data_IF_658551313362
#
_entry.id   IF_658551313362
#
_cell.length_a   1.000
_cell.length_b   1.000
_cell.length_c   1.000
_cell.angle_alpha   90.00
_cell.angle_beta   90.00
_cell.angle_gamma   90.00
#
_symmetry.space_group_name_H-M   'P 1'
#
loop_
_entity.id
_entity.type
_entity.pdbx_description
1 polymer ?
#
# COMPACT_ATOMS: atom_id res chain seq x y z
N UNK A 1 1.05 12.62 6.20
CA UNK A 1 -0.28 12.82 4.98
C UNK A 1 0.43 12.26 3.96
N UNK A 2 0.21 10.81 3.68
CA UNK A 2 0.98 9.99 2.25
C UNK A 2 -0.30 10.08 1.36
N UNK A 3 -1.76 9.96 1.97
CA UNK A 3 -2.51 9.86 0.82
C UNK A 3 -3.19 10.50 -0.27
N UNK A 4 -2.63 11.77 -0.81
CA UNK A 4 -3.36 12.74 -1.98
C UNK A 4 -2.26 12.94 -2.76
N UNK A 5 -2.38 12.23 -3.73
CA UNK A 5 -2.25 12.23 -5.09
C UNK A 5 -3.43 12.29 -5.52
N UNK A 6 -3.90 12.26 -7.08
CA UNK A 6 -5.02 12.32 -7.91
C UNK A 6 -4.87 10.89 -8.41
N UNK A 7 -5.09 10.41 -7.37
CA UNK A 7 -5.27 8.91 -7.83
C UNK A 7 -6.16 7.87 -7.50
N UNK A 8 -5.98 7.80 -5.91
CA UNK A 8 -6.98 7.20 -4.86
C UNK A 8 -7.76 7.77 -4.41
N UNK A 9 -8.67 8.46 -4.86
CA UNK A 9 -9.79 9.18 -3.79
C UNK A 9 -10.63 8.44 -4.11
N UNK A 10 -11.19 7.04 -4.70
CA UNK A 10 -11.74 6.41 -4.08
C UNK A 10 -11.43 5.57 -2.99
N UNK A 11 -10.76 5.09 -2.16
CA UNK A 11 -10.45 4.30 -0.97
C UNK A 11 -10.05 5.00 -0.28
N UNK A 12 -9.64 6.50 0.12
CA UNK A 12 -9.43 7.70 1.13
C UNK A 12 -10.73 7.44 2.31
N UNK A 13 -12.01 7.62 1.18
CA UNK A 13 -12.44 7.23 2.94
C UNK A 13 -13.29 6.25 3.10
N UNK A 14 -12.75 5.15 2.59
CA UNK A 14 -12.92 3.95 3.19
C UNK A 14 -12.02 3.56 4.56
N UNK A 15 -10.73 4.16 3.87
CA UNK A 15 -9.48 4.21 4.45
C UNK A 15 -9.55 5.00 6.30
N UNK A 16 -10.14 6.39 5.75
CA UNK A 16 -10.78 7.08 7.59
C UNK A 16 -12.11 6.19 7.86
N UNK A 17 -12.78 5.78 7.21
CA UNK A 17 -14.23 5.27 8.26
C UNK A 17 -13.53 4.40 9.05
N UNK A 18 -12.72 2.84 8.12
CA UNK A 18 -11.71 2.18 9.07
C UNK A 18 -11.19 2.38 10.37
N UNK A 19 -10.38 3.92 10.28
CA UNK A 19 -9.86 4.14 11.21
C UNK A 19 -10.16 4.49 11.96
N UNK A 20 -11.45 5.46 12.04
CA UNK A 20 -12.28 6.17 12.85
C UNK A 20 -13.18 4.84 13.26
N UNK A 21 -13.57 3.32 13.05
CA UNK A 21 -14.21 2.30 13.73
C UNK A 21 -15.73 2.26 13.10
N UNK A 22 -16.30 3.30 11.89
CA UNK A 22 -17.38 3.69 11.34
C UNK A 22 -18.02 2.37 10.33
N UNK A 23 -16.46 1.58 10.09
CA UNK A 23 -17.00 0.64 8.85
C UNK A 23 -15.67 -0.38 9.65
N UNK A 24 -16.00 -2.02 9.34
CA UNK A 24 -15.27 -3.07 9.52
C UNK A 24 -14.07 -3.19 8.85
N UNK A 25 -13.30 -3.83 9.18
CA UNK A 25 -12.14 -4.28 8.62
C UNK A 25 -12.20 -5.58 7.86
N UNK A 26 -12.53 -5.85 7.04
CA UNK A 26 -12.75 -7.32 6.05
C UNK A 26 -11.40 -7.68 5.63
N UNK A 27 -11.12 -8.83 6.03
CA UNK A 27 -9.70 -9.55 5.00
C UNK A 27 -10.40 -10.59 4.12
N UNK A 28 -10.13 -10.06 2.67
CA UNK A 28 -10.23 -11.42 1.99
C UNK A 28 -9.37 -12.66 2.40
N UNK A 29 -8.58 -12.72 2.77
CA UNK A 29 -7.58 -14.00 3.47
C UNK A 29 -7.35 -13.81 4.82
N UNK A 30 -7.44 -14.96 5.66
CA UNK A 30 -6.94 -14.91 7.03
C UNK A 30 -5.75 -14.59 7.03
N UNK A 31 -4.76 -14.60 6.03
CA UNK A 31 -3.44 -14.47 5.77
C UNK A 31 -2.61 -13.07 5.37
N UNK A 32 -3.51 -12.06 5.07
CA UNK A 32 -3.62 -10.82 4.77
C UNK A 32 -3.91 -10.39 5.82
N UNK A 33 -3.89 -10.80 6.64
CA UNK A 33 -4.41 -10.04 8.13
C UNK A 33 -3.16 -9.07 8.36
N UNK A 34 -1.95 -10.40 8.86
CA UNK A 34 -0.82 -9.61 9.20
C UNK A 34 0.11 -8.50 8.82
N UNK A 35 0.27 -8.47 7.56
CA UNK A 35 0.62 -7.87 6.01
C UNK A 35 -0.42 -6.32 6.11
N UNK A 36 -1.91 -6.41 5.95
CA UNK A 36 -2.76 -5.47 6.04
C UNK A 36 -3.36 -4.21 7.20
N UNK A 37 -2.90 -5.18 8.20
CA UNK A 37 -3.42 -4.43 9.61
C UNK A 37 -2.73 -2.82 9.84
N UNK A 38 -1.65 -2.96 9.42
CA UNK A 38 -1.32 -1.41 9.82
C UNK A 38 -1.85 -0.68 8.88
N UNK A 39 -2.80 -1.26 7.70
CA UNK A 39 -3.20 -0.27 6.68
C UNK A 39 -4.69 -0.65 6.79
N UNK A 40 -5.48 -1.23 8.08
CA UNK A 40 -6.94 -1.27 7.76
C UNK A 40 -7.33 -2.15 6.85
N UNK A 41 -6.80 -3.23 5.85
CA UNK A 41 -7.28 -4.27 4.83
C UNK A 41 -6.74 -3.50 3.50
N UNK A 42 -6.19 -2.67 2.97
CA UNK A 42 -6.28 -1.70 1.74
C UNK A 42 -4.80 -1.80 1.75
N UNK A 43 -4.43 -2.04 0.80
CA UNK A 43 -3.05 -2.49 0.02
C UNK A 43 -2.76 -1.17 -0.27
N UNK A 44 -1.79 -0.38 0.37
CA UNK A 44 -1.33 0.84 0.32
C UNK A 44 0.28 0.87 -0.58
N UNK A 45 0.98 -0.26 0.16
CA UNK A 45 2.39 -0.13 -0.03
C UNK A 45 2.46 -1.27 -1.12
N UNK A 46 4.17 -0.88 -1.58
CA UNK A 46 4.55 -1.55 -2.93
C UNK A 46 5.11 -2.87 -1.90
N UNK A 47 5.78 -2.82 -0.73
CA UNK A 47 6.50 -3.72 -0.02
C UNK A 47 5.46 -4.87 0.28
N UNK A 48 3.59 -4.04 1.25
CA UNK A 48 2.71 -5.19 1.30
C UNK A 48 2.51 -5.97 -0.05
N UNK A 49 2.84 -5.87 -0.87
CA UNK A 49 2.88 -7.16 -2.48
C UNK A 49 3.63 -7.80 -2.44
N UNK A 50 4.62 -7.28 -1.77
CA UNK A 50 5.62 -8.49 -2.12
C UNK A 50 5.77 -9.43 -1.24
N UNK A 51 5.43 -8.94 0.22
CA UNK A 51 5.12 -9.68 1.83
C UNK A 51 4.05 -10.97 1.15
N UNK A 52 2.57 -10.45 0.84
CA UNK A 52 1.70 -11.27 0.27
C UNK A 52 1.93 -12.19 -0.63
N UNK A 53 2.73 -11.70 -1.41
CA UNK A 53 3.04 -12.59 -2.82
C UNK A 53 3.86 -14.00 -1.91
N UNK A 54 4.16 -13.85 -1.20
CA UNK A 54 5.65 -14.65 -0.46
C UNK A 54 4.62 -15.47 0.48
N UNK A 55 3.47 -14.74 1.15
CA UNK A 55 2.78 -15.68 2.02
C UNK A 55 1.92 -16.55 1.74
N UNK A 56 1.25 -15.83 0.06
CA UNK A 56 -0.01 -16.57 -0.31
C UNK A 56 0.56 -17.61 -1.53
N UNK A 57 1.62 -17.24 -2.12
CA UNK A 57 2.06 -17.98 -3.23
C UNK A 57 3.24 -18.89 -3.24
N UNK A 58 3.66 -18.29 -2.06
CA UNK A 58 5.13 -18.72 -1.80
C UNK A 58 6.24 -18.37 -2.83
N UNK A 59 6.23 -17.28 -3.48
CA UNK A 59 7.16 -16.60 -4.56
C UNK A 59 8.45 -16.26 -3.57
N UNK A 60 9.76 -16.66 -4.12
CA UNK A 60 10.92 -16.35 -3.72
C UNK A 60 11.22 -14.65 -3.63
N UNK A 61 12.03 -14.16 -2.80
CA UNK A 61 12.26 -12.38 -3.35
C UNK A 61 12.33 -11.74 -4.24
N UNK A 62 12.84 -12.84 -5.40
CA UNK A 62 13.36 -12.32 -6.49
C UNK A 62 12.17 -12.39 -7.35
N UNK A 63 11.20 -13.24 -7.42
CA UNK A 63 9.78 -12.86 -7.96
C UNK A 63 8.70 -12.24 -7.27
N UNK A 64 8.58 -12.22 -5.96
CA UNK A 64 8.19 -10.65 -5.37
C UNK A 64 8.89 -9.52 -5.94
N UNK A 65 10.32 -9.15 -6.40
CA UNK A 65 10.77 -7.74 -7.00
C UNK A 65 10.38 -7.83 -8.55
N UNK A 66 10.38 -8.84 -9.25
CA UNK A 66 9.56 -9.12 -10.05
C UNK A 66 7.78 -8.32 -10.47
N UNK A 67 7.78 -8.58 -9.74
CA UNK A 67 5.77 -8.44 -9.23
C UNK A 67 5.71 -7.21 -9.36
N UNK A 68 6.74 -6.58 -8.30
CA UNK A 68 6.26 -4.95 -7.49
C UNK A 68 7.11 -4.18 -9.13
N UNK A 69 8.28 -4.62 -9.91
CA UNK A 69 8.80 -4.16 -10.80
C UNK A 69 7.82 -3.80 -12.04
N UNK A 70 6.83 -5.16 -12.22
CA UNK A 70 6.05 -5.41 -13.36
C UNK A 70 5.18 -4.46 -13.06
N UNK A 71 4.02 -4.23 -12.00
CA UNK A 71 3.24 -3.22 -11.39
C UNK A 71 3.68 -1.76 -11.60
N UNK A 72 4.70 -1.39 -11.00
CA UNK A 72 5.18 0.00 -10.72
C UNK A 72 5.44 0.37 -12.49
N UNK A 73 5.49 -0.49 -12.74
CA UNK A 73 5.62 -0.09 -14.53
C UNK A 73 4.77 -0.36 -16.04
N UNK A 74 3.94 -0.97 -15.07
CA UNK A 74 2.56 -1.33 -15.93
C UNK A 74 2.49 -2.27 -16.30
N UNK A 75 3.97 -3.31 -16.54
CA UNK A 75 3.72 -4.23 -17.34
C UNK A 75 3.10 -5.48 -17.59
N UNK A 76 1.76 -5.21 -18.77
CA UNK A 76 0.79 -6.33 -18.83
C UNK A 76 1.45 -7.20 -19.10
N UNK A 77 2.02 -7.83 -19.97
CA UNK A 77 2.72 -8.94 -20.54
C UNK A 77 3.61 -9.73 -19.46
N UNK A 78 4.12 -9.35 -18.36
CA UNK A 78 4.57 -9.62 -17.28
C UNK A 78 3.38 -10.24 -16.59
N UNK A 79 2.53 -9.43 -15.80
CA UNK A 79 2.04 -9.44 -14.97
C UNK A 79 0.64 -10.53 -15.36
N UNK A 80 0.59 -10.49 -16.71
CA UNK A 80 -0.25 -11.97 -17.06
C UNK A 80 0.37 -13.39 -17.10
N UNK A 81 1.63 -12.90 -17.07
CA UNK A 81 2.91 -14.36 -17.30
C UNK A 81 2.25 -15.32 -15.80
N UNK A 82 2.57 -13.48 -14.46
CA UNK A 82 2.88 -14.07 -13.20
C UNK A 82 1.28 -14.37 -12.17
N UNK A 83 0.49 -14.19 -13.09
CA UNK A 83 -0.83 -14.20 -12.62
C UNK A 83 -1.48 -15.41 -12.52
N UNK A 84 -1.46 -16.60 -13.60
CA UNK A 84 -1.51 -17.92 -13.76
C UNK A 84 -0.75 -18.32 -12.46
N UNK A 85 0.40 -18.43 -12.35
CA UNK A 85 1.45 -18.86 -11.06
C UNK A 85 1.24 -18.30 -9.99
N UNK A 86 0.45 -17.41 -9.87
CA UNK A 86 0.42 -17.16 -8.76
C UNK A 86 -0.89 -17.70 -8.22
N UNK A 87 -2.26 -18.02 -8.91
CA UNK A 87 -3.68 -18.27 -8.94
C UNK A 87 -3.13 -19.76 -8.26
N UNK A 88 -2.10 -20.66 -9.19
CA UNK A 88 -1.91 -21.71 -9.16
C UNK A 88 -0.94 -22.30 -7.81
N UNK A 89 -0.10 -21.10 -7.48
CA UNK A 89 0.53 -21.66 -6.22
C UNK A 89 0.04 -21.13 -4.73
N UNK A 90 -0.81 -20.21 -5.11
CA UNK A 90 -1.69 -19.85 -4.00
C UNK A 90 -3.24 -20.70 -3.84
N UNK A 91 -3.79 -21.32 -4.73
CA UNK A 91 -4.15 -22.59 -4.62
C UNK A 91 -3.70 -23.80 -3.95
N UNK A 92 -2.62 -23.87 -4.25
CA UNK A 92 -1.76 -24.92 -4.21
C UNK A 92 -1.20 -24.71 -2.06
N UNK A 93 -1.59 -23.31 -1.75
CA UNK A 93 -1.72 -23.43 -0.22
C UNK A 93 -3.11 -23.27 0.21
N UNK A 94 -4.03 -24.14 -0.58
CA UNK A 94 -5.59 -24.46 -0.12
C UNK A 94 -6.20 -22.73 -0.07
N UNK A 95 -5.62 -21.63 -0.58
CA UNK A 95 -7.01 -20.36 -0.73
C UNK A 95 -7.69 -20.17 -2.17
N UNK A 96 -8.96 -20.35 -1.82
CA UNK A 96 -10.08 -20.26 -2.96
C UNK A 96 -9.66 -19.11 -4.10
N UNK A 97 -9.58 -20.15 -5.31
CA UNK A 97 -8.87 -19.21 -6.24
C UNK A 97 -10.09 -17.93 -6.91
N UNK A 98 -11.55 -18.28 -6.59
CA UNK A 98 -11.97 -16.70 -6.84
C UNK A 98 -11.63 -15.60 -5.73
N UNK A 99 -11.59 -15.95 -4.78
CA UNK A 99 -10.67 -14.84 -3.45
C UNK A 99 -9.55 -14.32 -3.78
N UNK A 100 -8.37 -15.42 -4.75
CA UNK A 100 -7.14 -15.10 -5.49
C UNK A 100 -7.28 -14.02 -6.72
N UNK A 101 -8.49 -14.30 -7.73
CA UNK A 101 -8.77 -14.11 -8.52
C UNK A 101 -9.26 -12.02 -8.22
N UNK A 102 -9.86 -11.80 -6.72
CA UNK A 102 -10.30 -10.79 -6.55
C UNK A 102 -9.30 -9.77 -6.06
N UNK A 103 -8.31 -10.93 -5.40
CA UNK A 103 -6.99 -10.21 -4.82
C UNK A 103 -5.88 -9.49 -6.10
N UNK A 104 -5.44 -10.38 -6.97
CA UNK A 104 -4.78 -10.16 -7.69
C UNK A 104 -5.41 -8.59 -8.37
N UNK A 105 -6.96 -8.63 -8.97
CA UNK A 105 -7.83 -7.52 -9.44
C UNK A 105 -7.24 -6.33 -8.62
N UNK A 106 -7.06 -6.49 -7.33
CA UNK A 106 -7.50 -5.57 -6.62
C UNK A 106 -5.49 -4.92 -6.30
N UNK A 107 -4.59 -5.46 -7.00
CA UNK A 107 -3.05 -5.14 -6.88
C UNK A 107 -3.05 -4.80 -8.08
N UNK A 108 -3.91 -5.01 -9.58
CA UNK A 108 -3.67 -4.20 -10.69
C UNK A 108 -4.21 -2.84 -11.02
N UNK A 109 -5.40 -2.77 -9.97
CA UNK A 109 -5.92 -1.74 -9.37
C UNK A 109 -4.73 -0.59 -8.42
N UNK A 110 -4.46 -1.58 -7.61
CA UNK A 110 -3.41 -0.93 -7.03
C UNK A 110 -1.74 -0.60 -7.78
N UNK A 111 -1.08 -1.32 -8.76
CA UNK A 111 -0.30 -0.47 -9.46
C UNK A 111 -0.37 0.77 -9.56
N UNK A 112 -2.22 0.96 -10.44
CA UNK A 112 -2.04 2.22 -10.52
C UNK A 112 -1.80 3.55 -9.92
N UNK A 113 -1.63 3.40 -8.40
CA UNK A 113 -1.62 4.47 -7.40
C UNK A 113 -0.35 4.09 -6.18
N UNK A 114 0.59 2.99 -6.87
CA UNK A 114 1.51 2.02 -5.32
C UNK A 114 2.78 3.30 -5.44
N UNK A 115 2.74 3.56 -3.60
CA UNK A 115 2.92 4.46 -3.07
C UNK A 115 4.97 3.44 -2.52
N UNK A 116 6.08 4.30 -2.63
CA UNK A 116 6.79 3.65 -1.94
C UNK A 116 7.03 4.49 -0.57
N UNK A 117 6.60 2.99 0.38
CA UNK A 117 7.06 3.50 2.06
C UNK A 117 8.13 4.37 2.41
N UNK A 118 9.06 3.90 2.33
CA UNK A 118 10.58 4.75 2.55
C UNK A 118 10.57 6.12 1.93
N UNK A 119 10.03 6.48 1.21
CA UNK A 119 9.91 7.64 0.54
C UNK A 119 8.94 8.77 1.35
N UNK A 120 8.16 7.92 1.45
CA UNK A 120 6.73 8.51 2.36
C UNK A 120 7.13 8.52 3.53
N UNK A 121 8.11 8.12 4.33
CA UNK A 121 8.19 7.92 5.46
C UNK A 121 9.18 9.39 5.91
N UNK A 122 10.17 9.61 5.13
CA UNK A 122 11.18 10.57 5.34
C UNK A 122 10.87 11.86 5.22
N UNK A 123 9.77 11.88 4.25
CA UNK A 123 8.97 13.26 3.95
C UNK A 123 7.99 13.33 5.26
N UNK A 124 7.08 12.55 5.58
CA UNK A 124 6.08 12.19 7.05
C UNK A 124 7.42 13.26 8.31
N UNK A 125 8.61 12.25 8.47
CA UNK A 125 8.72 12.67 9.92
C UNK A 125 9.18 14.17 9.56
N UNK A 126 9.62 14.84 8.34
CA UNK A 126 9.71 16.31 8.24
C UNK A 126 9.12 17.22 8.40
N UNK A 127 7.54 16.77 7.69
CA UNK A 127 6.42 17.16 8.02
C UNK A 127 5.86 17.38 9.34
N UNK A 128 5.87 16.66 10.13
CA UNK A 128 5.71 15.77 11.99
C UNK A 128 6.49 16.79 12.57
N UNK A 129 7.61 17.04 11.60
CA UNK A 129 9.05 18.34 12.77
C UNK A 129 8.35 19.70 12.71
N UNK A 130 7.90 20.19 11.28
CA UNK A 130 7.35 21.65 11.03
C UNK A 130 6.04 21.49 11.74
N UNK A 131 5.20 20.20 12.00
CA UNK A 131 3.73 20.58 12.40
C UNK A 131 4.00 20.94 13.81
N UNK A 132 4.72 19.65 14.63
CA UNK A 132 5.51 20.31 15.90
C UNK A 132 5.84 21.27 16.82
N UNK A 133 6.95 22.00 15.61
CA UNK A 133 7.04 23.13 15.68
C UNK A 133 6.09 24.43 15.68
N UNK A 134 5.54 24.24 14.86
CA UNK A 134 4.09 25.44 14.68
C UNK A 134 2.92 25.23 15.92
N UNK A 135 2.74 24.32 16.40
CA UNK A 135 2.10 23.78 17.47
C UNK A 135 2.68 24.35 19.10
N UNK A 136 3.80 24.17 19.04
CA UNK A 136 4.50 24.45 20.24
C UNK A 136 5.28 26.25 20.18
N UNK A 137 5.64 26.27 18.99
CA UNK A 137 6.42 27.98 18.76
C UNK A 137 5.96 28.65 17.90
N UNK A 138 4.56 28.93 17.51
CA UNK A 138 4.11 29.66 16.62
C UNK A 138 4.86 30.70 16.20
N UNK A 139 5.56 31.71 16.95
CA UNK A 139 5.84 33.13 16.57
C UNK A 139 6.95 33.02 16.03
N UNK A 140 7.94 31.82 16.53
CA UNK A 140 9.13 31.28 15.96
C UNK A 140 8.97 30.78 14.28
N UNK A 141 8.43 30.06 14.16
CA UNK A 141 7.74 29.59 13.07
C UNK A 141 8.08 30.41 11.50
N UNK A 142 6.54 31.13 12.12
CA UNK A 142 7.01 32.75 10.98
C UNK A 142 7.95 33.74 11.03
N UNK A 143 8.68 33.63 11.76
CA UNK A 143 9.94 34.44 11.57
C UNK A 143 10.68 33.96 10.77
N UNK A 144 10.73 32.38 10.67
CA UNK A 144 12.15 31.64 10.14
C UNK A 144 11.42 31.83 8.57
N UNK A 145 9.60 31.23 8.20
CA UNK A 145 9.36 32.19 6.99
C UNK A 145 9.73 33.72 6.36
N UNK A 146 9.67 34.24 7.21
CA UNK A 146 9.49 35.61 6.38
C UNK A 146 11.19 35.72 6.51
N UNK A 147 12.16 35.20 7.01
CA UNK A 147 13.52 35.50 6.80
C UNK A 147 14.73 35.42 5.41
N UNK A 148 13.43 34.28 5.35
CA UNK A 148 13.98 33.26 4.27
C UNK A 148 13.53 33.97 2.58
N UNK A 149 13.26 35.13 2.59
CA UNK A 149 12.87 35.96 1.37
C UNK A 149 13.33 36.81 1.60
#
# INVERSE_FOLDING_TARGET
MPCIVRGPMEYIPSFVRRKHGDEDIEYDLPAMEEYLKETYGITVYQEQVMLLSQSLAGFTKGEADVLRKAMGKKQIAVLDKMKPKFIEQASANGHDAKILEKVWKDWEAFASYAFNKSHSTCYAWIAYQTAYLKAHYPPNIWRLFYRTT
#
